data_IF_870650663199
#
_entry.id   IF_870650663199
#
_cell.length_a   1.000
_cell.length_b   1.000
_cell.length_c   1.000
_cell.angle_alpha   90.00
_cell.angle_beta   90.00
_cell.angle_gamma   90.00
#
_symmetry.space_group_name_H-M   'P 1'
#
loop_
_entity.id
_entity.type
_entity.pdbx_description
1 polymer ?
#
# COMPACT_ATOMS: atom_id res chain seq x y z
N UNK A 1 -4.58 4.21 -34.64
CA UNK A 1 -3.79 4.83 -34.75
C UNK A 1 -3.21 5.43 -33.28
N UNK A 2 -2.22 4.79 -32.66
CA UNK A 2 -2.04 4.85 -31.40
C UNK A 2 -0.66 6.16 -31.42
N UNK A 3 -1.86 7.60 -30.88
CA UNK A 3 -0.04 8.69 -30.83
C UNK A 3 0.96 7.83 -29.77
N UNK A 4 2.07 8.33 -30.65
CA UNK A 4 3.35 8.64 -29.80
C UNK A 4 3.12 8.89 -28.42
N UNK A 5 2.48 9.92 -28.35
CA UNK A 5 2.07 10.17 -26.96
C UNK A 5 1.20 9.69 -25.46
N UNK A 6 0.44 8.41 -26.63
CA UNK A 6 -0.01 7.29 -25.43
C UNK A 6 0.75 6.71 -25.46
N UNK A 7 1.68 6.06 -25.69
CA UNK A 7 3.07 5.30 -25.27
C UNK A 7 3.66 5.75 -24.39
N UNK A 8 4.42 7.06 -24.32
CA UNK A 8 4.77 7.72 -23.04
C UNK A 8 3.74 7.35 -22.05
N UNK A 9 2.90 7.81 -22.25
CA UNK A 9 1.97 7.94 -21.05
C UNK A 9 1.52 6.39 -20.52
N UNK A 10 1.33 5.59 -21.05
CA UNK A 10 1.30 3.69 -20.59
C UNK A 10 2.83 3.49 -19.48
N UNK A 11 3.86 4.50 -20.33
CA UNK A 11 5.01 3.49 -20.09
C UNK A 11 4.88 4.21 -18.57
N UNK A 12 4.55 5.48 -18.32
CA UNK A 12 4.65 5.99 -17.19
C UNK A 12 3.81 5.44 -16.37
N UNK A 13 2.75 5.48 -16.63
CA UNK A 13 1.37 4.49 -15.65
C UNK A 13 2.35 3.04 -15.35
N UNK A 14 3.01 1.99 -15.83
CA UNK A 14 3.25 1.05 -15.73
C UNK A 14 4.81 1.40 -15.05
N UNK A 15 5.17 2.31 -15.04
CA UNK A 15 6.36 2.53 -14.35
C UNK A 15 6.04 3.02 -12.81
N UNK A 16 5.06 4.05 -12.73
CA UNK A 16 4.27 3.88 -11.81
C UNK A 16 3.51 3.00 -10.39
N UNK A 17 2.53 2.88 -11.87
CA UNK A 17 2.36 1.02 -10.64
C UNK A 17 3.55 0.15 -10.06
N UNK A 18 4.45 -0.02 -10.56
CA UNK A 18 5.33 -1.15 -10.31
C UNK A 18 5.94 0.01 -9.29
N UNK A 19 6.32 0.87 -9.55
CA UNK A 19 7.00 1.94 -8.19
C UNK A 19 6.58 1.66 -6.97
N UNK A 20 4.57 1.93 -7.38
CA UNK A 20 3.49 1.84 -6.07
C UNK A 20 3.93 0.21 -5.26
N UNK A 21 4.22 -1.07 -6.06
CA UNK A 21 3.97 -2.08 -5.73
C UNK A 21 5.07 -2.16 -4.76
N UNK A 22 6.36 -1.93 -4.99
CA UNK A 22 7.65 -1.33 -5.06
C UNK A 22 7.55 -0.93 -4.03
N UNK A 23 7.02 0.21 -3.65
CA UNK A 23 7.28 0.93 -2.10
C UNK A 23 5.86 -0.24 -1.07
N UNK A 24 5.06 -0.47 -2.19
CA UNK A 24 4.02 -1.28 -0.77
C UNK A 24 4.88 -2.50 -0.19
N UNK A 25 5.99 -3.46 -0.87
CA UNK A 25 6.30 -4.76 -0.39
C UNK A 25 7.56 -3.78 0.76
N UNK A 26 7.92 -3.09 0.27
CA UNK A 26 9.33 -3.06 1.38
C UNK A 26 9.48 -1.67 2.33
N UNK A 27 7.87 -1.46 3.05
CA UNK A 27 7.49 -0.36 3.34
C UNK A 27 9.05 0.19 4.64
N UNK A 28 9.44 -1.08 5.41
CA UNK A 28 10.47 -1.00 6.32
C UNK A 28 11.86 -0.19 5.77
N UNK A 29 12.47 -1.03 4.33
CA UNK A 29 13.45 -0.36 3.72
C UNK A 29 13.22 1.10 3.37
N UNK A 30 11.78 1.84 2.91
CA UNK A 30 11.91 2.95 2.53
C UNK A 30 11.42 3.87 3.88
N UNK A 31 10.94 3.58 4.90
CA UNK A 31 11.24 4.26 6.25
C UNK A 31 12.79 4.29 7.03
N UNK A 32 13.44 3.75 6.99
CA UNK A 32 14.93 3.45 7.44
C UNK A 32 15.35 4.68 6.10
N UNK A 33 15.36 4.48 4.41
CA UNK A 33 16.10 5.14 3.56
C UNK A 33 15.57 6.28 3.88
N UNK A 34 14.54 6.80 4.59
CA UNK A 34 13.97 8.60 4.56
C UNK A 34 14.44 9.03 5.89
N UNK A 35 14.62 8.02 6.83
CA UNK A 35 15.68 8.52 8.32
C UNK A 35 16.50 8.62 7.80
N UNK A 36 17.83 7.48 7.27
CA UNK A 36 18.97 7.69 6.46
C UNK A 36 19.31 9.40 5.98
N UNK A 37 18.30 9.70 4.87
CA UNK A 37 18.32 10.78 4.23
C UNK A 37 18.09 11.77 4.70
N UNK A 38 17.48 11.78 5.35
CA UNK A 38 17.20 13.26 6.91
C UNK A 38 18.87 13.00 7.75
N UNK A 39 19.41 11.88 8.25
CA UNK A 39 20.33 11.84 8.78
C UNK A 39 21.75 13.01 7.99
N UNK A 40 21.70 12.13 6.56
CA UNK A 40 22.77 12.59 5.81
C UNK A 40 22.50 13.87 5.68
N UNK A 41 21.18 14.47 5.53
CA UNK A 41 21.19 16.01 5.09
C UNK A 41 21.00 17.22 5.83
N UNK A 42 21.41 16.19 7.38
CA UNK A 42 21.67 17.24 8.50
C UNK A 42 22.91 17.37 8.58
N UNK A 43 24.07 15.82 8.19
CA UNK A 43 25.22 16.21 8.94
C UNK A 43 25.55 16.96 7.44
N UNK A 44 25.45 17.33 6.34
CA UNK A 44 25.86 17.88 5.29
C UNK A 44 25.51 19.23 5.74
N UNK A 45 24.02 19.90 6.43
CA UNK A 45 23.67 20.98 7.10
C UNK A 45 25.12 21.50 7.79
N UNK A 46 25.35 20.56 9.47
CA UNK A 46 26.05 20.99 10.02
C UNK A 46 27.45 20.92 9.63
N UNK A 47 28.13 20.53 8.76
CA UNK A 47 29.53 20.32 7.84
C UNK A 47 29.67 21.85 7.21
N UNK A 48 28.77 22.02 6.51
CA UNK A 48 28.59 23.13 5.88
C UNK A 48 28.34 24.88 6.83
N UNK A 49 27.95 24.83 7.53
CA UNK A 49 27.62 25.85 8.44
C UNK A 49 29.17 25.61 9.08
N UNK A 50 29.96 24.70 9.51
CA UNK A 50 31.30 25.05 10.31
C UNK A 50 32.32 25.20 9.16
N UNK A 51 32.28 25.17 8.13
CA UNK A 51 33.38 25.42 6.98
C UNK A 51 32.95 26.97 6.72
N UNK A 52 31.75 26.97 6.51
CA UNK A 52 31.64 29.03 5.62
C UNK A 52 30.03 29.42 6.71
N UNK A 53 30.59 29.65 8.22
CA UNK A 53 29.28 30.42 9.32
C UNK A 53 28.62 31.72 8.30
N UNK A 54 30.15 32.50 7.22
CA UNK A 54 28.95 33.40 6.74
C UNK A 54 28.00 33.48 6.40
N UNK A 55 27.75 32.21 5.40
CA UNK A 55 26.67 31.96 4.24
C UNK A 55 25.97 31.08 4.90
N UNK A 56 25.26 30.95 6.61
CA UNK A 56 24.85 29.84 6.99
C UNK A 56 23.10 30.10 6.93
N UNK A 57 23.25 31.24 7.04
CA UNK A 57 21.36 31.21 6.66
C UNK A 57 21.12 31.27 5.40
N UNK A 58 21.97 30.98 4.48
CA UNK A 58 21.92 30.70 2.92
C UNK A 58 21.47 29.33 2.94
N UNK A 59 22.52 28.44 3.59
CA UNK A 59 22.29 26.67 3.75
C UNK A 59 21.39 26.51 4.68
N UNK A 60 21.06 27.22 5.67
CA UNK A 60 19.34 27.17 6.14
C UNK A 60 18.43 27.33 5.29
N UNK A 61 18.37 28.37 4.90
CA UNK A 61 17.23 28.35 3.59
C UNK A 61 17.50 27.38 2.70
N UNK A 62 18.46 26.85 1.91
CA UNK A 62 18.37 25.90 0.83
C UNK A 62 17.70 24.59 1.62
N UNK A 63 18.32 24.12 2.72
CA UNK A 63 18.05 23.06 3.68
C UNK A 63 16.40 22.67 3.90
N UNK A 64 15.93 24.47 4.40
CA UNK A 64 14.51 24.22 4.31
C UNK A 64 13.85 23.59 3.57
N UNK A 65 14.27 24.17 2.29
CA UNK A 65 13.60 23.25 0.85
C UNK A 65 13.92 22.09 0.70
N UNK A 66 14.95 21.84 0.71
CA UNK A 66 14.78 20.21 0.85
C UNK A 66 14.59 19.77 1.81
N UNK A 67 14.52 19.82 2.82
CA UNK A 67 13.71 19.20 3.87
C UNK A 67 12.32 18.94 3.53
N UNK A 68 11.60 19.89 3.45
CA UNK A 68 10.12 20.38 2.84
C UNK A 68 10.06 19.45 1.53
N UNK A 69 10.68 19.09 0.48
CA UNK A 69 10.74 18.44 -0.39
C UNK A 69 10.72 16.96 -0.41
N UNK A 70 12.02 16.80 0.40
CA UNK A 70 11.68 15.28 1.11
C UNK A 70 10.64 14.72 2.28
N UNK A 71 9.78 15.86 3.31
CA UNK A 71 8.92 15.27 3.43
C UNK A 71 7.30 14.72 2.57
N UNK A 72 7.69 15.73 2.13
CA UNK A 72 6.31 15.76 0.46
C UNK A 72 6.61 14.50 0.09
N UNK A 73 7.68 14.25 -0.33
CA UNK A 73 7.82 12.72 -1.14
C UNK A 73 7.27 11.76 -0.18
N UNK A 74 8.12 11.68 1.20
CA UNK A 74 7.76 10.97 1.77
C UNK A 74 6.01 10.62 2.00
N UNK A 75 5.29 11.88 2.36
CA UNK A 75 3.93 11.61 2.36
C UNK A 75 3.34 10.87 1.32
N UNK A 76 3.74 11.54 -0.29
CA UNK A 76 3.26 10.60 -1.04
C UNK A 76 3.30 9.48 -1.44
N UNK A 77 4.58 8.89 -1.15
CA UNK A 77 4.65 7.73 -1.08
C UNK A 77 3.90 6.86 -0.08
N UNK A 78 3.44 7.53 1.39
CA UNK A 78 2.76 6.81 2.46
C UNK A 78 1.02 6.83 2.01
N UNK A 79 0.29 8.19 1.41
CA UNK A 79 -0.56 7.86 1.24
C UNK A 79 -0.70 6.99 0.01
N UNK A 80 0.06 6.89 -1.35
CA UNK A 80 -0.13 5.62 -1.95
C UNK A 80 -0.48 4.59 -1.80
N UNK A 81 0.44 4.08 -0.38
CA UNK A 81 0.55 3.05 0.08
C UNK A 81 -0.86 2.62 0.89
N UNK A 82 -1.37 3.86 1.78
CA UNK A 82 -2.48 4.04 2.48
C UNK A 82 -3.64 3.47 1.59
N UNK A 83 -3.58 4.52 -0.05
CA UNK A 83 -4.80 3.80 -0.69
C UNK A 83 -4.86 2.30 -1.65
N UNK A 84 -3.38 2.07 -1.38
CA UNK A 84 -3.35 0.31 -1.86
C UNK A 84 -4.06 -0.38 -0.96
N UNK A 85 -3.70 -0.17 0.45
CA UNK A 85 -3.92 -1.02 1.61
C UNK A 85 -5.57 -0.98 1.63
N UNK A 86 -6.30 0.34 1.22
CA UNK A 86 -8.01 0.31 1.20
C UNK A 86 -8.17 -0.15 -0.14
N UNK A 87 -7.97 -0.51 -0.80
CA UNK A 87 -8.39 -1.31 -2.15
C UNK A 87 -8.29 -2.38 -1.93
N UNK A 88 -7.02 -3.48 -1.58
CA UNK A 88 -6.97 -4.53 -1.03
C UNK A 88 -7.64 -4.74 0.28
N UNK A 89 -8.44 -3.71 1.51
CA UNK A 89 -9.26 -4.22 2.19
C UNK A 89 -10.78 -4.58 1.86
N UNK A 90 -11.29 -3.53 0.47
CA UNK A 90 -12.17 -3.31 0.06
C UNK A 90 -12.64 -4.97 -0.74
N UNK A 91 -10.98 -5.44 -1.44
CA UNK A 91 -11.63 -6.92 -1.94
C UNK A 91 -11.71 -7.78 -1.55
N UNK A 92 -11.04 -7.81 -0.01
CA UNK A 92 -11.00 -9.20 1.09
C UNK A 92 -12.14 -9.27 1.97
N UNK A 93 -13.22 -7.78 1.67
CA UNK A 93 -14.20 -7.72 2.43
C UNK A 93 -15.28 -8.39 1.54
N UNK A 94 -15.39 -8.39 0.08
CA UNK A 94 -16.39 -8.84 -0.66
C UNK A 94 -15.95 -10.10 -1.09
N UNK A 95 -14.88 -10.86 -0.68
CA UNK A 95 -14.43 -11.93 -0.88
C UNK A 95 -14.95 -13.19 0.24
N UNK A 96 -14.94 -12.11 1.63
CA UNK A 96 -15.04 -13.15 2.90
C UNK A 96 -16.42 -13.02 2.96
N UNK A 97 -17.11 -11.90 2.07
CA UNK A 97 -19.02 -11.67 2.13
C UNK A 97 -19.54 -13.01 0.89
N UNK A 98 -18.91 -13.17 0.26
CA UNK A 98 -19.16 -14.45 -0.92
C UNK A 98 -18.97 -15.76 -0.27
N UNK A 99 -17.68 -15.66 0.43
CA UNK A 99 -17.05 -16.87 1.18
C UNK A 99 -18.28 -17.33 2.45
N UNK A 100 -18.97 -16.31 3.02
CA UNK A 100 -19.95 -16.78 3.83
C UNK A 100 -21.36 -16.56 3.30
N UNK A 101 -21.31 -16.25 2.40
CA UNK A 101 -23.01 -16.49 1.41
C UNK A 101 -22.55 -18.35 1.17
N UNK A 102 -21.30 -18.74 0.68
CA UNK A 102 -21.48 -20.12 0.28
C UNK A 102 -21.22 -20.78 1.27
N UNK A 103 -20.81 -20.63 2.38
CA UNK A 103 -20.58 -21.16 3.64
C UNK A 103 -22.25 -21.64 4.33
N UNK A 104 -22.78 -20.14 3.88
CA UNK A 104 -24.28 -20.27 4.97
C UNK A 104 -25.44 -21.63 3.85
N UNK A 105 -25.23 -21.10 2.67
CA UNK A 105 -25.84 -22.38 1.25
C UNK A 105 -25.35 -23.78 2.01
N UNK A 106 -24.23 -24.10 2.00
CA UNK A 106 -23.64 -25.72 2.88
C UNK A 106 -24.30 -25.99 4.13
N UNK A 107 -24.10 -24.87 4.72
CA UNK A 107 -24.99 -25.03 5.88
C UNK A 107 -26.78 -25.70 6.28
N UNK A 108 -27.05 -25.17 5.12
CA UNK A 108 -28.75 -24.96 4.77
C UNK A 108 -28.67 -26.48 4.37
N UNK A 109 -27.62 -26.45 3.08
CA UNK A 109 -28.14 -27.96 2.68
C UNK A 109 -27.54 -29.36 3.15
N UNK A 110 -26.46 -29.01 4.37
CA UNK A 110 -26.08 -30.05 5.38
C UNK A 110 -27.21 -30.17 6.25
N UNK A 111 -27.64 -29.26 6.32
CA UNK A 111 -29.26 -28.99 7.45
C UNK A 111 -30.31 -29.67 6.81
N UNK A 112 -30.77 -29.59 5.57
CA UNK A 112 -31.59 -30.41 4.61
C UNK A 112 -31.04 -31.70 4.34
N UNK A 113 -29.97 -32.56 4.67
CA UNK A 113 -29.16 -33.94 4.55
C UNK A 113 -29.22 -34.45 5.87
N UNK A 114 -29.32 -33.94 6.44
CA UNK A 114 -29.73 -34.62 7.93
C UNK A 114 -30.97 -35.04 8.32
N UNK A 115 -32.00 -33.83 7.79
CA UNK A 115 -33.57 -34.25 8.14
C UNK A 115 -33.77 -35.02 7.37
N UNK A 116 -33.43 -35.29 5.95
CA UNK A 116 -33.77 -36.55 5.09
C UNK A 116 -33.42 -37.33 5.18
N UNK A 117 -31.87 -38.24 6.23
CA UNK A 117 -31.66 -39.13 6.69
C UNK A 117 -32.38 -39.60 8.27
N UNK A 118 -32.76 -38.49 8.70
CA UNK A 118 -33.56 -38.99 9.86
C UNK A 118 -35.01 -39.42 9.52
N UNK A 119 -35.86 -39.30 8.18
CA UNK A 119 -36.87 -39.18 8.05
C UNK A 119 -36.58 -40.68 7.15
N UNK A 120 -35.73 -41.18 6.37
CA UNK A 120 -35.37 -42.52 5.75
C UNK A 120 -35.14 -43.27 7.05
N UNK A 121 -34.12 -43.13 8.21
CA UNK A 121 -33.95 -43.75 9.34
C UNK A 121 -35.11 -44.42 10.15
N UNK A 122 -36.70 -43.14 10.21
CA UNK A 122 -37.33 -43.57 10.62
C UNK A 122 -38.41 -44.57 9.87
N UNK A 123 -38.39 -44.48 8.30
CA UNK A 123 -39.07 -45.23 7.65
C UNK A 123 -38.20 -46.74 7.58
N UNK A 124 -37.15 -47.22 7.25
CA UNK A 124 -36.88 -48.21 7.43
C UNK A 124 -36.86 -49.25 8.94
N UNK A 125 -37.53 -48.63 9.93
CA UNK A 125 -37.62 -48.78 11.27
C UNK A 125 -39.24 -49.30 11.46
N UNK A 126 -39.84 -49.00 10.32
CA UNK A 126 -41.94 -49.49 9.85
C UNK A 126 -41.34 -50.58 9.65
#
# INVERSE_FOLDING_TARGET
MVSRHGIIFLRMEEFWFNLRYFFYSHKTLFDVMFLFLYFLEQLILIYLILIKPENAHIYAGTFALLFITTISFEKICMESRYRTLNENTIIYQIELNELEKEYNVLVDENKRMKELLEQLQKELKK
#
